data_IF_899011755443
#
_entry.id   IF_899011755443
#
_cell.length_a   1.000
_cell.length_b   1.000
_cell.length_c   1.000
_cell.angle_alpha   90.00
_cell.angle_beta   90.00
_cell.angle_gamma   90.00
#
_symmetry.space_group_name_H-M   'P 1'
#
loop_
_entity.id
_entity.type
_entity.pdbx_description
1 polymer ?
#
# COMPACT_ATOMS: atom_id res chain seq x y z
N UNK A 1 -12.30 3.92 13.97
CA UNK A 1 -12.08 4.67 14.03
C UNK A 1 -12.69 5.41 12.95
N UNK A 2 -13.41 6.92 13.55
CA UNK A 2 -13.61 7.63 12.58
C UNK A 2 -12.90 8.80 11.84
N UNK A 3 -13.11 9.54 10.36
CA UNK A 3 -12.46 10.25 10.67
C UNK A 3 -12.31 11.70 11.42
N UNK A 4 -11.46 12.41 12.22
CA UNK A 4 -12.04 13.33 12.96
C UNK A 4 -12.43 14.84 12.10
N UNK A 5 -13.26 15.67 12.49
CA UNK A 5 -14.40 16.07 11.99
C UNK A 5 -13.17 17.30 11.30
N UNK A 6 -11.90 18.02 11.97
CA UNK A 6 -11.31 19.12 10.61
C UNK A 6 -10.43 18.02 9.36
N UNK A 7 -10.34 16.81 9.57
CA UNK A 7 -9.81 15.76 8.35
C UNK A 7 -10.79 15.87 7.59
N UNK A 8 -12.10 15.56 7.88
CA UNK A 8 -13.52 15.56 7.09
C UNK A 8 -13.54 16.84 6.56
N UNK A 9 -13.72 17.86 7.18
CA UNK A 9 -13.87 19.05 6.72
C UNK A 9 -12.71 19.45 5.25
N UNK A 10 -11.39 19.33 5.75
CA UNK A 10 -10.32 19.38 4.62
C UNK A 10 -10.65 18.60 3.59
N UNK A 11 -11.32 17.33 3.69
CA UNK A 11 -11.53 16.19 2.68
C UNK A 11 -12.67 16.82 1.57
N UNK A 12 -13.66 17.60 2.32
CA UNK A 12 -14.64 17.73 1.65
C UNK A 12 -14.29 18.89 0.95
N UNK A 13 -14.06 20.20 1.02
CA UNK A 13 -13.10 21.64 0.37
C UNK A 13 -12.59 21.13 -0.59
N UNK A 14 -11.42 20.10 -0.33
CA UNK A 14 -10.59 19.01 -1.35
C UNK A 14 -11.48 18.46 -2.59
N UNK A 15 -12.57 17.73 -2.23
CA UNK A 15 -13.53 17.32 -3.12
C UNK A 15 -14.41 18.47 -4.04
N UNK A 16 -15.15 19.68 -3.08
CA UNK A 16 -15.61 20.73 -3.59
C UNK A 16 -14.70 21.06 -4.98
N UNK A 17 -12.88 21.66 -4.47
CA UNK A 17 -12.21 22.34 -5.33
C UNK A 17 -12.00 22.00 -6.41
N UNK A 18 -11.98 19.87 -6.57
CA UNK A 18 -11.29 19.26 -8.07
C UNK A 18 -12.56 18.60 -8.37
N UNK A 19 -13.75 18.41 -8.01
CA UNK A 19 -14.75 17.97 -8.28
C UNK A 19 -15.52 18.39 -8.86
N UNK A 20 -15.68 18.87 -10.11
CA UNK A 20 -16.35 19.71 -10.71
C UNK A 20 -17.32 19.26 -11.75
N UNK A 21 -17.58 18.05 -12.25
CA UNK A 21 -18.04 17.34 -12.92
C UNK A 21 -17.74 15.89 -12.58
N UNK A 22 -18.98 14.81 -12.03
CA UNK A 22 -18.93 13.44 -11.38
C UNK A 22 -19.28 12.58 -12.75
N UNK A 23 -19.25 12.93 -13.59
CA UNK A 23 -20.00 11.74 -15.10
C UNK A 23 -18.67 10.81 -14.84
N UNK A 24 -17.60 11.13 -14.79
CA UNK A 24 -16.29 10.52 -15.02
C UNK A 24 -15.74 9.79 -14.10
N UNK A 25 -16.26 10.44 -12.43
CA UNK A 25 -15.98 9.44 -10.88
C UNK A 25 -16.51 8.21 -11.04
N UNK A 26 -18.06 8.55 -12.11
CA UNK A 26 -18.80 7.07 -11.87
C UNK A 26 -18.65 6.28 -12.64
N UNK A 27 -17.44 6.24 -13.36
CA UNK A 27 -17.38 5.39 -14.86
C UNK A 27 -16.94 3.82 -14.60
N UNK A 28 -17.24 3.38 -13.66
CA UNK A 28 -17.42 1.90 -12.86
C UNK A 28 -15.58 1.28 -12.59
N UNK A 29 -14.59 2.65 -12.82
CA UNK A 29 -13.59 2.47 -12.50
C UNK A 29 -12.79 2.83 -11.41
N UNK A 30 -12.93 2.67 -10.27
CA UNK A 30 -12.62 3.47 -9.28
C UNK A 30 -10.86 2.98 -9.19
N UNK A 31 -10.09 4.13 -8.17
CA UNK A 31 -8.68 3.59 -8.32
C UNK A 31 -8.43 3.05 -6.97
N UNK A 32 -8.97 2.81 -5.72
CA UNK A 32 -8.64 2.13 -4.75
C UNK A 32 -9.84 1.51 -4.43
N UNK A 33 -11.31 1.44 -4.74
CA UNK A 33 -12.24 0.84 -4.11
C UNK A 33 -12.62 -0.67 -4.01
N UNK A 34 -11.80 -1.42 -5.58
CA UNK A 34 -11.98 -2.93 -5.81
C UNK A 34 -11.04 -3.33 -5.03
N UNK A 35 -10.11 -2.77 -4.96
CA UNK A 35 -8.80 -3.42 -3.71
C UNK A 35 -9.09 -3.16 -2.36
N UNK A 36 -10.01 -2.08 -2.04
CA UNK A 36 -10.28 -2.33 -1.00
C UNK A 36 -11.47 -3.45 -0.57
N UNK A 37 -12.07 -3.88 -1.46
CA UNK A 37 -13.14 -4.43 -1.10
C UNK A 37 -12.88 -6.40 -0.95
N UNK A 38 -11.71 -6.23 -1.46
CA UNK A 38 -10.61 -7.94 -1.10
C UNK A 38 -10.15 -7.59 -0.27
N UNK A 39 -9.46 -6.61 0.47
CA UNK A 39 -9.16 -6.12 1.82
C UNK A 39 -9.26 -7.25 3.08
N UNK A 40 -10.85 -7.12 3.31
CA UNK A 40 -11.69 -7.43 4.33
C UNK A 40 -11.59 -9.13 4.25
N UNK A 41 -11.85 -9.28 3.01
CA UNK A 41 -12.47 -10.58 2.39
C UNK A 41 -11.37 -11.47 2.29
N UNK A 42 -10.61 -11.42 1.56
CA UNK A 42 -9.48 -12.47 0.93
C UNK A 42 -8.19 -12.35 1.47
N UNK A 43 -7.69 -11.34 2.50
CA UNK A 43 -6.45 -11.25 2.70
C UNK A 43 -6.05 -11.75 4.52
N UNK A 44 -5.48 -12.06 4.14
CA UNK A 44 -4.52 -12.20 5.97
C UNK A 44 -4.15 -11.22 6.57
N UNK A 45 -4.30 -10.98 7.53
CA UNK A 45 -4.14 -9.42 8.21
C UNK A 45 -2.09 -9.06 7.56
N UNK A 46 -1.92 -9.75 7.70
CA UNK A 46 -0.47 -8.95 7.44
C UNK A 46 -0.09 -8.51 5.99
N UNK A 47 -1.04 -9.04 5.28
CA UNK A 47 -0.94 -8.47 4.27
C UNK A 47 -2.37 -7.60 3.67
N UNK A 48 -3.28 -6.88 4.55
CA UNK A 48 -3.97 -6.02 4.75
C UNK A 48 -3.14 -4.78 4.93
N UNK A 49 -2.82 -5.26 5.91
CA UNK A 49 -1.54 -4.26 6.30
C UNK A 49 -0.10 -3.55 5.66
N UNK A 50 0.36 -4.71 4.85
CA UNK A 50 1.26 -4.43 3.24
C UNK A 50 0.03 -3.50 2.13
N UNK A 51 -0.75 -4.19 1.81
CA UNK A 51 -1.95 -3.34 0.76
C UNK A 51 -2.50 -1.57 1.29
N UNK A 52 -2.48 -1.90 2.91
CA UNK A 52 -3.07 -0.36 2.88
C UNK A 52 -2.06 0.19 2.85
N UNK A 53 -0.60 0.13 3.68
CA UNK A 53 0.44 0.79 3.53
C UNK A 53 0.75 1.14 2.20
N UNK A 54 0.70 0.45 0.80
CA UNK A 54 0.83 0.86 -0.59
C UNK A 54 -0.19 1.88 -0.61
N UNK A 55 -1.55 1.61 -0.82
CA UNK A 55 -2.35 2.53 -0.75
C UNK A 55 -2.25 3.89 -0.17
N UNK A 56 -1.80 4.04 1.22
CA UNK A 56 -1.48 4.85 1.86
C UNK A 56 -0.28 5.99 1.10
N UNK A 57 1.02 5.32 0.64
CA UNK A 57 1.78 6.02 0.11
C UNK A 57 1.21 6.28 -1.33
N UNK A 58 0.05 5.65 -1.86
CA UNK A 58 0.07 5.95 -3.23
C UNK A 58 -0.63 7.50 -3.48
N UNK A 59 -1.67 7.32 -2.11
CA UNK A 59 -2.23 8.76 -1.85
C UNK A 59 -1.12 10.03 -1.67
N UNK A 60 -0.28 10.03 -0.88
CA UNK A 60 0.83 10.94 -0.43
C UNK A 60 1.62 11.11 -1.62
N UNK A 61 1.81 10.25 -2.56
CA UNK A 61 2.38 10.58 -4.07
C UNK A 61 1.46 11.65 -5.05
N UNK A 62 0.12 11.00 -4.99
CA UNK A 62 -1.06 11.55 -5.75
C UNK A 62 -1.05 13.31 -4.97
N UNK A 63 -1.62 13.27 -3.33
CA UNK A 63 -1.73 14.54 -2.89
C UNK A 63 -0.42 15.83 -2.77
N UNK A 64 1.08 15.26 -3.04
CA UNK A 64 2.28 15.73 -3.40
C UNK A 64 2.65 16.27 -4.83
N UNK A 65 1.50 15.65 -5.92
CA UNK A 65 1.35 15.59 -7.19
C UNK A 65 0.67 17.18 -7.35
N UNK A 66 -0.86 16.43 -6.77
CA UNK A 66 -1.63 17.94 -6.57
C UNK A 66 -1.35 19.22 -5.86
N UNK A 67 -0.30 19.01 -5.07
CA UNK A 67 0.00 20.17 -3.96
C UNK A 67 1.00 20.94 -4.68
N UNK A 68 1.52 20.49 -5.48
CA UNK A 68 3.05 21.03 -6.45
C UNK A 68 2.15 21.55 -7.90
N UNK A 69 1.51 21.34 -7.83
CA UNK A 69 0.83 21.58 -9.44
C UNK A 69 -0.69 22.69 -9.28
N UNK A 70 -0.91 22.69 -7.74
CA UNK A 70 -1.95 23.78 -7.33
C UNK A 70 -1.01 25.07 -6.83
N UNK A 71 -2.05 25.99 -7.48
CA UNK A 71 -1.38 27.33 -7.51
C UNK A 71 -2.33 27.88 -6.35
N UNK A 72 -3.25 27.66 -6.00
CA UNK A 72 -3.88 27.97 -4.77
C UNK A 72 -3.54 27.44 -3.48
N UNK A 73 -3.04 28.44 -2.14
CA UNK A 73 -2.67 28.14 -1.34
C UNK A 73 -3.43 27.63 -0.13
N UNK A 74 -4.51 27.88 -0.10
CA UNK A 74 -5.54 27.46 0.56
C UNK A 74 -5.33 25.76 0.72
N UNK A 75 -5.91 25.81 -0.63
CA UNK A 75 -5.86 23.91 -1.00
C UNK A 75 -4.19 23.59 -1.07
N UNK A 76 -3.12 23.81 -0.97
CA UNK A 76 -1.91 23.63 -1.12
C UNK A 76 -2.01 23.20 0.90
N UNK A 77 -2.24 23.96 1.50
CA UNK A 77 -2.04 23.57 3.02
C UNK A 77 -3.10 22.54 3.55
N UNK A 78 -4.63 22.50 2.79
CA UNK A 78 -5.55 21.32 2.90
C UNK A 78 -4.87 20.17 2.90
N UNK A 79 -4.33 20.32 1.76
CA UNK A 79 -3.38 18.57 0.98
C UNK A 79 -2.70 18.24 2.08
N UNK A 80 -1.53 19.11 2.68
CA UNK A 80 -0.79 19.06 3.58
C UNK A 80 -1.21 18.43 5.00
N UNK A 81 -2.44 19.39 5.51
CA UNK A 81 -3.10 18.75 6.61
C UNK A 81 -3.61 17.12 6.35
N UNK A 82 -4.24 17.31 4.77
CA UNK A 82 -4.34 15.57 4.79
C UNK A 82 -3.24 14.58 4.89
N UNK A 83 -1.29 14.70 3.85
CA UNK A 83 -1.17 14.07 4.29
C UNK A 83 -0.33 13.87 5.20
N UNK A 84 -0.13 15.08 6.41
CA UNK A 84 0.41 14.24 7.84
C UNK A 84 -0.69 13.60 8.43
N UNK A 85 -2.32 13.89 8.54
CA UNK A 85 -2.58 12.75 9.09
C UNK A 85 -3.05 11.23 8.64
N UNK A 86 -2.55 11.28 7.21
CA UNK A 86 -2.13 9.56 6.96
C UNK A 86 -1.12 9.30 7.13
N UNK A 87 0.13 10.27 7.15
CA UNK A 87 1.71 9.40 7.64
C UNK A 87 1.25 9.23 9.23
N UNK A 88 0.65 9.93 9.71
CA UNK A 88 0.45 9.72 11.28
C UNK A 88 -0.30 8.57 11.46
N UNK A 89 -1.47 8.39 10.50
CA UNK A 89 -1.88 6.73 10.77
C UNK A 89 -1.36 5.83 9.94
N UNK A 90 -0.32 5.77 9.10
CA UNK A 90 0.19 4.78 8.68
C UNK A 90 1.49 4.76 9.71
N UNK A 91 2.11 5.76 10.27
CA UNK A 91 2.98 4.98 11.60
C UNK A 91 2.54 4.57 12.57
N UNK A 92 1.39 4.73 13.00
CA UNK A 92 0.59 4.21 14.16
C UNK A 92 0.39 2.71 14.09
N UNK A 93 -0.43 2.73 12.43
CA UNK A 93 -1.12 1.50 12.28
C UNK A 93 -0.27 0.18 11.17
N UNK A 94 0.40 0.56 10.79
CA UNK A 94 1.44 0.17 10.16
C UNK A 94 2.54 0.28 9.57
N UNK A 95 3.30 0.25 10.59
CA UNK A 95 4.48 0.15 10.67
C UNK A 95 5.62 -0.59 9.71
N UNK A 96 6.45 0.32 9.37
CA UNK A 96 7.78 0.01 8.59
C UNK A 96 8.05 -0.97 7.62
N UNK A 97 7.80 -2.57 7.90
CA UNK A 97 7.75 -3.68 7.50
C UNK A 97 7.19 -3.45 5.98
N UNK A 98 6.32 -3.40 5.94
CA UNK A 98 5.39 -2.77 4.63
C UNK A 98 6.08 -2.06 3.80
N UNK A 99 7.21 -1.17 4.24
CA UNK A 99 7.95 -0.09 3.27
C UNK A 99 8.89 -0.70 2.60
N UNK A 100 9.77 -1.78 3.28
CA UNK A 100 10.96 -2.55 3.32
C UNK A 100 9.68 -4.06 2.07
N UNK A 101 8.97 -4.62 2.41
CA UNK A 101 8.37 -5.09 1.53
C UNK A 101 7.88 -4.27 0.20
N UNK A 102 7.62 -4.29 0.26
CA UNK A 102 7.03 -3.06 -0.94
C UNK A 102 8.45 -2.94 -1.76
N UNK A 103 9.65 -1.86 -1.12
CA UNK A 103 10.77 -2.26 -1.93
C UNK A 103 11.62 -3.59 -2.40
N UNK A 104 11.26 -4.65 -2.00
CA UNK A 104 11.52 -6.10 -2.27
C UNK A 104 10.51 -6.74 -3.48
N UNK A 105 9.28 -6.35 -3.39
CA UNK A 105 8.32 -6.75 -4.27
C UNK A 105 8.75 -5.78 -5.49
N UNK A 106 9.16 -4.61 -5.81
CA UNK A 106 9.30 -3.65 -6.82
C UNK A 106 11.13 -3.81 -7.65
N UNK A 107 11.87 -4.02 -6.43
CA UNK A 107 13.28 -5.14 -7.18
C UNK A 107 12.55 -6.22 -7.61
N UNK A 108 11.99 -6.95 -7.25
CA UNK A 108 11.87 -8.15 -8.29
C UNK A 108 11.13 -8.28 -9.24
N UNK A 109 10.09 -7.10 -8.93
CA UNK A 109 9.15 -7.08 -10.52
C UNK A 109 9.93 -6.48 -11.61
N UNK A 110 11.47 -6.17 -11.46
CA UNK A 110 12.28 -4.87 -12.15
C UNK A 110 13.25 -6.40 -12.65
N UNK A 111 13.41 -7.49 -12.32
CA UNK A 111 13.74 -8.34 -12.65
C UNK A 111 13.39 -9.16 -14.13
N UNK A 112 14.41 -8.92 -15.14
CA UNK A 112 14.48 -9.21 -16.61
C UNK A 112 14.82 -10.67 -16.61
N UNK A 113 13.95 -11.63 -16.49
CA UNK A 113 13.27 -12.92 -16.81
C UNK A 113 13.97 -13.29 -17.70
N UNK A 114 14.28 -12.70 -19.06
CA UNK A 114 14.71 -12.92 -20.55
C UNK A 114 15.92 -12.72 -20.56
N UNK A 115 16.95 -12.11 -19.79
CA UNK A 115 17.97 -11.19 -19.22
C UNK A 115 18.86 -13.22 -18.80
N UNK A 116 19.70 -13.70 -19.97
CA UNK A 116 20.03 -15.12 -19.67
C UNK A 116 21.43 -15.45 -18.39
N UNK A 117 22.01 -13.94 -18.35
CA UNK A 117 22.91 -13.73 -16.76
C UNK A 117 21.61 -13.61 -15.82
N UNK A 118 20.77 -13.04 -15.68
CA UNK A 118 19.40 -13.45 -14.57
C UNK A 118 19.12 -14.89 -14.53
N UNK A 119 18.84 -15.34 -15.64
CA UNK A 119 18.45 -16.71 -15.48
C UNK A 119 19.87 -17.65 -14.64
N UNK A 120 20.68 -17.57 -15.24
CA UNK A 120 22.08 -18.62 -14.57
C UNK A 120 22.18 -18.22 -12.95
N UNK A 121 21.68 -16.96 -12.57
CA UNK A 121 22.29 -16.44 -11.04
C UNK A 121 21.07 -16.93 -10.48
N UNK A 122 19.75 -16.98 -10.93
CA UNK A 122 18.42 -17.59 -10.60
C UNK A 122 18.95 -19.10 -10.05
N UNK A 123 19.15 -19.88 -10.96
CA UNK A 123 19.58 -20.89 -10.94
C UNK A 123 20.55 -21.37 -10.02
N UNK A 124 21.64 -20.59 -9.83
CA UNK A 124 22.58 -20.86 -8.88
C UNK A 124 22.29 -20.59 -7.52
N UNK A 125 20.96 -20.07 -7.29
CA UNK A 125 20.32 -19.60 -6.02
C UNK A 125 19.39 -20.06 -5.55
N UNK A 126 19.24 -21.51 -6.33
CA UNK A 126 17.40 -22.10 -6.30
C UNK A 126 17.24 -23.04 -5.43
N UNK A 127 18.28 -23.40 -4.77
CA UNK A 127 18.49 -24.60 -3.68
C UNK A 127 18.48 -23.80 -2.55
N UNK A 128 19.23 -22.88 -2.54
CA UNK A 128 19.00 -22.07 -1.05
C UNK A 128 17.18 -21.75 -0.67
N UNK A 129 16.94 -20.89 -1.84
CA UNK A 129 15.47 -20.69 -1.91
C UNK A 129 14.53 -21.25 -1.32
N UNK A 130 14.58 -22.97 -2.17
CA UNK A 130 13.82 -24.39 -1.68
C UNK A 130 13.86 -24.54 -0.35
N UNK A 131 15.48 -24.10 -0.10
CA UNK A 131 15.76 -24.87 1.69
C UNK A 131 14.97 -23.76 2.40
N UNK A 132 15.07 -22.43 2.18
CA UNK A 132 14.00 -21.04 3.30
C UNK A 132 12.81 -21.60 3.46
N UNK A 133 11.79 -21.72 1.65
CA UNK A 133 10.38 -21.84 1.80
C UNK A 133 10.40 -23.38 2.67
N UNK A 134 11.15 -24.29 2.47
CA UNK A 134 10.76 -25.62 3.29
C UNK A 134 10.94 -25.11 4.85
N UNK A 135 11.82 -25.17 5.18
CA UNK A 135 12.35 -24.29 6.70
C UNK A 135 10.44 -23.30 7.27
N UNK A 136 10.26 -22.62 6.27
CA UNK A 136 9.12 -21.94 7.00
C UNK A 136 8.35 -22.56 6.81
N UNK A 137 7.75 -23.06 6.26
CA UNK A 137 6.47 -24.29 6.14
C UNK A 137 6.85 -25.09 7.34
N UNK A 138 8.30 -25.62 7.81
CA UNK A 138 8.12 -26.61 8.72
C UNK A 138 8.29 -25.62 10.38
N UNK A 139 8.37 -24.52 10.44
CA UNK A 139 8.44 -23.93 11.15
C UNK A 139 6.41 -23.35 11.54
N UNK A 140 5.52 -22.61 10.49
CA UNK A 140 4.23 -22.75 10.35
C UNK A 140 3.48 -24.59 10.93
N UNK A 141 3.80 -25.54 10.95
CA UNK A 141 3.38 -26.52 11.25
C UNK A 141 3.61 -27.22 12.74
N UNK A 142 4.59 -26.51 13.37
CA UNK A 142 5.45 -26.45 14.44
C UNK A 142 4.58 -25.81 15.42
N UNK A 143 4.09 -24.80 15.28
CA UNK A 143 3.18 -23.64 15.91
C UNK A 143 1.73 -23.93 16.31
N UNK A 144 1.62 -24.79 14.90
CA UNK A 144 0.17 -25.81 14.81
C UNK A 144 -0.11 -26.42 15.43
N UNK A 145 0.75 -27.21 15.98
CA UNK A 145 0.98 -28.82 16.44
C UNK A 145 0.65 -28.20 18.42
N UNK A 146 1.69 -27.29 18.24
CA UNK A 146 1.83 -26.60 19.64
C UNK A 146 0.77 -26.37 20.33
N UNK A 147 -0.81 -25.56 19.63
CA UNK A 147 -2.14 -25.23 19.82
C UNK A 147 -2.98 -25.61 20.10
N UNK A 148 -3.09 -27.07 19.22
CA UNK A 148 -3.72 -28.52 19.25
C UNK A 148 -3.21 -29.04 20.57
N UNK A 149 -2.33 -29.00 21.59
CA UNK A 149 -1.62 -30.11 22.50
C UNK A 149 -2.52 -29.04 24.14
#
# INVERSE_FOLDING_TARGET
ASVSENLDKSIDELKAYYIKDDHELHNAHPVFLRALKDLRVNLEETEQNLLMSIIMDTYNRIFTRMENDSKDEATKEKLEHVKDHLEELQKNYFPGKSAELKTYAETLWAIKADDPVVQRKALFELKRVYREATQLRNLKNKERRRRQA
#
